data_IF_153649617716
#
_entry.id   IF_153649617716
#
_cell.length_a   1.000
_cell.length_b   1.000
_cell.length_c   1.000
_cell.angle_alpha   90.00
_cell.angle_beta   90.00
_cell.angle_gamma   90.00
#
_symmetry.space_group_name_H-M   'P 1'
#
loop_
_entity.id
_entity.type
_entity.pdbx_description
1 polymer ?
#
# COMPACT_ATOMS: atom_id res chain seq x y z
N UNK A 1 27.72 2.45 0.20
CA UNK A 1 26.82 3.63 -0.59
C UNK A 1 25.95 4.00 0.57
N UNK A 2 26.24 5.70 0.16
CA UNK A 2 25.49 6.16 1.11
C UNK A 2 24.40 6.06 0.93
N UNK A 3 23.42 6.12 2.23
CA UNK A 3 21.81 5.93 2.43
C UNK A 3 21.60 7.01 3.32
N UNK A 4 20.44 7.88 2.41
CA UNK A 4 19.90 9.24 3.22
C UNK A 4 18.82 9.22 3.83
N UNK A 5 18.16 9.95 4.58
CA UNK A 5 16.65 10.04 4.55
C UNK A 5 16.76 11.50 4.75
N UNK A 6 15.79 12.12 3.39
CA UNK A 6 14.95 13.46 3.96
C UNK A 6 13.72 13.66 4.12
N UNK A 7 13.82 14.37 5.61
CA UNK A 7 12.47 15.11 6.18
C UNK A 7 11.92 16.20 5.88
N UNK A 8 10.74 16.14 5.25
CA UNK A 8 9.92 17.46 4.97
C UNK A 8 8.78 17.25 5.97
N UNK A 9 9.01 17.55 7.27
CA UNK A 9 7.88 17.53 8.52
C UNK A 9 6.80 18.28 8.46
N UNK A 10 7.06 19.55 8.04
CA UNK A 10 5.61 20.76 7.63
C UNK A 10 4.34 19.70 6.44
N UNK A 11 5.34 19.12 5.29
CA UNK A 11 4.37 18.59 3.94
C UNK A 11 4.18 16.75 4.56
N UNK A 12 4.49 16.38 5.97
CA UNK A 12 4.78 15.50 6.13
C UNK A 12 5.25 14.30 5.28
N UNK A 13 5.93 14.58 4.46
CA UNK A 13 6.98 13.30 3.34
C UNK A 13 8.27 13.48 3.45
N UNK A 14 9.06 11.94 3.96
CA UNK A 14 9.93 12.10 3.70
C UNK A 14 10.30 11.24 2.77
N UNK A 15 11.81 11.34 2.06
CA UNK A 15 12.43 10.12 1.19
C UNK A 15 13.24 9.54 1.50
N UNK A 16 13.58 8.78 0.97
CA UNK A 16 14.99 7.51 1.19
C UNK A 16 15.62 7.67 0.00
N UNK A 17 17.14 7.89 0.13
CA UNK A 17 17.73 8.02 -1.43
C UNK A 17 19.05 6.73 -0.91
N UNK A 18 19.49 6.00 -1.75
CA UNK A 18 20.49 6.02 -2.23
C UNK A 18 21.65 6.27 -3.13
N UNK A 19 22.08 6.42 -2.97
CA UNK A 19 23.13 7.74 -3.83
C UNK A 19 22.31 8.59 -4.16
N UNK A 20 22.31 8.94 -5.46
CA UNK A 20 21.71 9.88 -5.96
C UNK A 20 20.25 9.80 -6.09
N UNK A 21 19.37 8.74 -5.75
CA UNK A 21 18.44 7.86 -6.48
C UNK A 21 17.03 7.92 -5.07
N UNK A 22 16.14 8.16 -5.18
CA UNK A 22 14.88 7.88 -4.49
C UNK A 22 14.53 6.52 -4.57
N UNK A 23 14.66 6.01 -3.32
CA UNK A 23 14.23 4.81 -3.66
C UNK A 23 12.80 4.35 -3.05
N UNK A 24 12.70 4.97 -2.11
CA UNK A 24 11.27 5.31 -1.35
C UNK A 24 10.56 6.42 -0.87
N UNK A 25 9.20 6.57 -0.37
CA UNK A 25 8.58 7.41 -0.19
C UNK A 25 7.57 7.30 0.64
N UNK A 26 8.01 8.19 1.55
CA UNK A 26 6.86 7.98 3.14
C UNK A 26 6.17 9.40 3.25
N UNK A 27 4.68 8.97 3.06
CA UNK A 27 4.08 10.12 2.69
C UNK A 27 2.84 10.02 3.72
N UNK A 28 2.33 10.70 5.02
CA UNK A 28 1.36 10.73 6.28
C UNK A 28 0.34 11.63 6.14
N UNK A 29 -0.68 11.21 5.24
CA UNK A 29 -1.72 12.31 4.81
C UNK A 29 -3.03 12.10 5.03
N UNK A 30 -3.75 12.33 5.42
CA UNK A 30 -5.63 12.13 5.63
C UNK A 30 -5.76 12.03 7.18
N UNK A 31 -7.04 11.56 7.45
CA UNK A 31 -7.35 11.88 8.95
C UNK A 31 -7.67 10.32 8.74
N UNK A 32 -7.37 9.48 8.41
CA UNK A 32 -7.32 7.73 8.43
C UNK A 32 -6.45 7.29 8.40
N UNK A 33 -5.21 7.19 8.96
CA UNK A 33 -4.06 6.26 8.76
C UNK A 33 -3.84 5.05 9.50
N UNK A 34 -2.82 4.40 8.46
CA UNK A 34 -2.49 2.70 8.93
C UNK A 34 -2.00 2.97 10.05
N UNK A 35 -2.46 1.88 11.16
CA UNK A 35 -2.02 2.31 12.72
C UNK A 35 -3.05 3.37 13.48
N UNK A 36 -4.15 4.17 12.91
CA UNK A 36 -4.44 4.57 14.10
C UNK A 36 -5.82 3.68 14.43
N UNK A 37 -5.92 4.22 15.82
CA UNK A 37 -6.60 3.63 16.55
C UNK A 37 -7.85 4.19 16.84
N UNK A 38 -9.33 3.70 16.94
CA UNK A 38 -10.14 4.25 16.81
C UNK A 38 -11.27 3.47 18.04
N UNK A 39 -12.41 4.67 18.57
CA UNK A 39 -13.33 3.48 19.70
C UNK A 39 -14.62 4.34 18.90
N UNK A 40 -15.06 3.01 17.79
CA UNK A 40 -16.10 3.11 16.97
C UNK A 40 -17.33 2.59 17.25
N UNK A 41 -18.07 2.92 16.81
CA UNK A 41 -19.66 2.71 16.55
C UNK A 41 -19.82 1.59 15.52
N UNK A 42 -20.55 0.22 15.91
CA UNK A 42 -21.16 -0.37 14.75
C UNK A 42 -22.12 0.41 14.18
N UNK A 43 -22.21 0.49 13.13
CA UNK A 43 -23.52 1.38 12.67
C UNK A 43 -24.50 0.12 11.76
N UNK A 44 -23.78 -0.86 11.12
CA UNK A 44 -24.72 -1.97 10.31
C UNK A 44 -23.92 -3.06 10.24
N UNK A 45 -24.26 -4.03 10.62
CA UNK A 45 -23.90 -5.78 10.22
C UNK A 45 -24.85 -6.41 8.87
N UNK A 46 -23.83 -7.04 8.18
CA UNK A 46 -24.29 -7.26 6.37
C UNK A 46 -24.14 -8.58 6.83
N UNK A 47 -24.83 -9.46 6.86
CA UNK A 47 -24.74 -11.16 7.23
C UNK A 47 -24.31 -11.72 5.87
N UNK A 48 -24.50 -11.35 4.92
CA UNK A 48 -24.31 -11.99 3.55
C UNK A 48 -22.65 -11.96 3.28
N UNK A 49 -21.77 -11.06 3.28
CA UNK A 49 -20.44 -10.67 3.54
C UNK A 49 -19.79 -10.93 4.76
N UNK A 50 -20.11 -11.46 5.64
CA UNK A 50 -19.67 -11.65 6.96
C UNK A 50 -18.87 -10.50 7.54
N UNK A 51 -19.37 -9.45 7.36
CA UNK A 51 -19.12 -8.34 7.44
C UNK A 51 -19.92 -7.19 8.23
N UNK A 52 -19.49 -6.07 8.70
CA UNK A 52 -19.44 -4.75 9.81
C UNK A 52 -19.51 -2.95 8.83
N UNK A 53 -19.93 -2.55 8.97
CA UNK A 53 -20.10 -1.15 9.16
C UNK A 53 -19.50 -0.36 10.50
N UNK A 54 -18.60 0.13 10.70
CA UNK A 54 -18.07 0.97 11.87
C UNK A 54 -18.13 2.34 11.53
N UNK A 55 -18.36 3.37 12.51
CA UNK A 55 -18.46 4.72 12.49
C UNK A 55 -17.58 4.99 13.56
N UNK A 56 -16.12 6.00 13.14
CA UNK A 56 -14.70 5.78 13.36
C UNK A 56 -14.72 7.70 13.28
N UNK A 57 -16.29 8.37 13.19
CA UNK A 57 -16.14 10.08 13.37
C UNK A 57 -15.93 11.01 12.10
N UNK A 58 -15.87 9.66 11.07
CA UNK A 58 -15.57 10.41 9.49
C UNK A 58 -17.47 10.39 8.87
N UNK A 59 -17.91 11.67 8.91
CA UNK A 59 -19.04 11.51 8.16
C UNK A 59 -19.55 11.29 7.03
N UNK A 60 -18.49 10.74 5.67
CA UNK A 60 -18.96 10.24 4.78
C UNK A 60 -18.56 8.66 4.55
N UNK A 61 -17.66 8.88 5.61
CA UNK A 61 -17.34 7.12 5.35
C UNK A 61 -17.01 6.33 6.34
N UNK A 62 -17.86 5.12 6.45
CA UNK A 62 -17.68 3.98 7.40
C UNK A 62 -16.55 3.19 7.28
N UNK A 63 -16.00 2.84 8.59
CA UNK A 63 -14.66 1.58 8.13
C UNK A 63 -15.17 0.22 7.84
N UNK A 64 -14.56 -0.55 7.34
CA UNK A 64 -15.24 -1.57 6.72
C UNK A 64 -13.79 -2.79 7.92
N UNK A 65 -14.79 -3.38 8.47
CA UNK A 65 -14.68 -4.43 9.19
C UNK A 65 -15.26 -6.28 8.82
N UNK A 66 -14.04 -6.93 8.37
CA UNK A 66 -14.38 -8.30 8.11
C UNK A 66 -14.57 -9.37 9.50
N UNK A 67 -15.78 -10.43 9.64
CA UNK A 67 -15.20 -11.19 11.04
C UNK A 67 -13.72 -12.11 11.19
N UNK A 68 -13.27 -12.03 10.31
CA UNK A 68 -12.07 -12.84 10.71
C UNK A 68 -11.15 -11.81 11.06
N UNK A 69 -11.60 -10.55 10.86
CA UNK A 69 -10.82 -9.20 11.49
C UNK A 69 -11.18 -8.85 12.75
N UNK A 70 -12.15 -9.14 13.40
CA UNK A 70 -12.48 -8.96 14.91
C UNK A 70 -11.67 -9.21 16.01
N UNK A 71 -10.55 -9.89 15.92
CA UNK A 71 -9.81 -10.29 17.20
C UNK A 71 -10.69 -10.48 17.68
N UNK A 72 -10.34 -10.15 19.41
CA UNK A 72 -10.95 -10.16 20.48
C UNK A 72 -12.04 -10.80 20.53
N UNK A 73 -13.04 -10.27 19.73
CA UNK A 73 -14.12 -10.22 19.85
C UNK A 73 -14.86 -11.65 19.21
N UNK A 74 -14.17 -12.20 18.27
CA UNK A 74 -14.16 -13.00 17.85
C UNK A 74 -14.04 -14.84 18.72
N UNK A 75 -12.97 -14.53 19.85
CA UNK A 75 -12.09 -15.39 20.57
C UNK A 75 -13.03 -15.22 21.67
N UNK A 76 -14.55 -14.52 21.98
CA UNK A 76 -15.08 -15.00 23.28
C UNK A 76 -16.27 -15.95 23.07
N UNK A 77 -16.74 -16.06 21.55
CA UNK A 77 -17.92 -16.86 21.44
C UNK A 77 -17.50 -17.81 19.80
N UNK A 78 -17.47 -19.32 20.11
CA UNK A 78 -16.65 -20.11 19.18
C UNK A 78 -17.66 -19.85 18.37
N UNK A 79 -17.06 -19.50 16.68
CA UNK A 79 -17.52 -19.72 15.25
C UNK A 79 -18.83 -19.41 15.08
N UNK A 80 -19.72 -18.46 15.76
CA UNK A 80 -20.24 -17.44 15.55
C UNK A 80 -20.51 -16.31 14.05
N UNK A 81 -21.62 -16.54 13.40
CA UNK A 81 -22.24 -15.52 12.48
C UNK A 81 -21.84 -14.13 12.67
N UNK A 82 -21.31 -13.39 11.88
CA UNK A 82 -20.88 -12.11 12.66
C UNK A 82 -22.40 -11.31 13.35
N UNK A 83 -23.31 -11.69 13.22
CA UNK A 83 -24.84 -11.01 13.82
C UNK A 83 -25.08 -11.82 15.15
N UNK A 84 -23.86 -12.62 15.74
CA UNK A 84 -23.82 -12.84 17.26
C UNK A 84 -22.58 -12.40 17.44
N UNK A 85 -21.89 -11.75 17.05
CA UNK A 85 -20.66 -11.40 17.18
C UNK A 85 -20.60 -9.39 17.65
N UNK A 86 -21.06 -8.87 16.92
CA UNK A 86 -21.30 -7.30 16.75
C UNK A 86 -23.16 -6.90 16.53
N UNK A 87 -23.24 -6.45 17.27
CA UNK A 87 -25.09 -5.86 16.62
C UNK A 87 -24.64 -4.22 16.71
N UNK A 88 -25.72 -3.90 15.98
CA UNK A 88 -25.59 -2.37 15.49
C UNK A 88 -25.26 -1.56 17.00
N UNK A 89 -25.15 -0.78 16.97
CA UNK A 89 -24.74 1.35 18.00
C UNK A 89 -23.67 0.11 19.22
N UNK A 90 -23.11 -0.93 18.81
CA UNK A 90 -22.13 -1.58 20.01
C UNK A 90 -21.08 -0.62 19.61
N UNK A 91 -19.91 -0.73 20.80
CA UNK A 91 -18.75 0.13 20.78
C UNK A 91 -18.07 -0.54 20.30
N UNK A 92 -17.09 -0.28 19.96
CA UNK A 92 -16.03 -1.29 19.38
C UNK A 92 -14.69 -0.58 18.98
N UNK A 93 -13.67 -1.67 19.92
CA UNK A 93 -12.10 -0.85 19.52
C UNK A 93 -11.15 -1.50 18.35
N UNK A 94 -11.43 -0.58 17.44
CA UNK A 94 -10.54 -0.97 16.07
C UNK A 94 -9.29 -0.15 15.35
N UNK A 95 -8.60 -1.01 14.84
CA UNK A 95 -7.11 0.04 14.22
C UNK A 95 -7.39 -0.33 12.58
N UNK A 96 -7.05 0.76 11.58
CA UNK A 96 -6.72 1.31 10.64
C UNK A 96 -5.91 -0.01 10.31
N UNK A 97 -6.25 -0.96 9.21
CA UNK A 97 -5.22 -1.85 8.60
C UNK A 97 -5.31 -1.38 7.29
N UNK A 98 -5.93 -0.51 6.77
CA UNK A 98 -6.00 0.28 5.06
C UNK A 98 -6.52 1.38 5.04
N UNK A 99 -5.98 2.39 4.46
CA UNK A 99 -6.29 3.68 4.61
C UNK A 99 -7.56 3.41 3.49
N UNK A 100 -8.34 4.50 3.14
CA UNK A 100 -9.71 4.69 2.66
C UNK A 100 -9.24 4.91 1.52
N UNK A 101 -9.60 4.41 0.03
CA UNK A 101 -9.56 4.16 -0.94
C UNK A 101 -10.31 4.51 -1.66
N UNK A 102 -10.39 5.70 -2.88
CA UNK A 102 -11.76 5.91 -3.69
C UNK A 102 -12.63 6.56 -3.44
N UNK A 103 -13.97 5.87 -3.43
CA UNK A 103 -15.49 5.59 -2.73
C UNK A 103 -15.40 4.43 -1.56
N UNK A 104 -14.22 3.80 -0.84
CA UNK A 104 -14.21 2.73 -0.45
C UNK A 104 -13.79 3.01 1.42
N UNK A 105 -14.07 3.15 2.25
CA UNK A 105 -14.32 3.63 3.45
C UNK A 105 -12.74 2.80 4.03
N UNK A 106 -12.19 2.92 4.76
CA UNK A 106 -11.08 2.17 5.15
C UNK A 106 -11.39 1.05 6.13
N UNK A 107 -10.57 -0.20 6.07
CA UNK A 107 -10.76 -1.22 6.56
C UNK A 107 -9.99 -1.57 7.88
N UNK A 108 -10.92 -2.05 8.67
CA UNK A 108 -10.65 -1.87 10.46
C UNK A 108 -9.73 -3.46 10.63
N UNK A 109 -9.60 -3.54 11.82
CA UNK A 109 -9.44 -4.60 12.01
C UNK A 109 -9.19 -4.57 13.99
N UNK A 110 -9.81 -5.42 14.25
CA UNK A 110 -9.71 -5.62 16.26
C UNK A 110 -8.36 -6.32 16.41
N UNK A 111 -7.70 -6.87 15.82
CA UNK A 111 -6.38 -7.35 16.03
C UNK A 111 -5.42 -6.09 16.43
N UNK A 112 -5.47 -4.90 17.38
CA UNK A 112 -4.70 -4.15 17.88
C UNK A 112 -3.42 -4.33 17.85
N UNK A 113 -2.26 -3.93 17.37
CA UNK A 113 -0.77 -4.04 17.40
C UNK A 113 -0.05 -2.31 17.02
N UNK A 114 0.84 -2.57 18.48
CA UNK A 114 1.52 -1.49 18.18
C UNK A 114 2.66 -1.35 18.32
N UNK A 115 3.34 -0.70 16.86
CA UNK A 115 4.72 -0.86 16.69
C UNK A 115 5.95 -0.34 17.14
N UNK A 116 6.85 -0.86 18.25
CA UNK A 116 7.69 -0.16 18.72
C UNK A 116 8.96 -0.29 17.57
N UNK A 117 9.94 0.27 17.98
CA UNK A 117 11.57 0.23 17.00
C UNK A 117 11.91 -1.24 17.08
N UNK A 118 11.95 -1.94 18.32
CA UNK A 118 12.53 -3.22 18.13
C UNK A 118 11.40 -4.07 18.56
N UNK A 119 9.89 -4.21 18.71
CA UNK A 119 9.53 -5.23 18.91
C UNK A 119 7.99 -4.75 18.57
N UNK A 120 6.88 -5.70 18.19
CA UNK A 120 5.55 -4.73 17.99
C UNK A 120 4.49 -5.98 18.58
N UNK A 121 3.65 -4.77 19.70
CA UNK A 121 2.90 -5.39 20.90
C UNK A 121 1.50 -5.85 20.28
N UNK A 122 1.07 -6.86 20.44
CA UNK A 122 -0.14 -7.60 19.80
C UNK A 122 -1.23 -7.66 21.25
N UNK A 123 -1.84 -6.66 21.78
CA UNK A 123 -2.51 -6.19 23.05
C UNK A 123 -3.45 -7.96 23.27
N UNK A 124 -4.21 -8.57 21.93
CA UNK A 124 -4.67 -9.52 22.24
C UNK A 124 -4.54 -10.94 21.42
N UNK A 125 -3.01 -10.48 21.14
CA UNK A 125 -1.86 -11.72 20.33
C UNK A 125 -1.50 -12.77 21.70
N UNK A 126 -0.95 -13.87 20.84
CA UNK A 126 -0.80 -14.93 21.33
C UNK A 126 0.84 -15.30 20.94
N UNK A 127 1.70 -15.96 21.85
CA UNK A 127 3.08 -16.49 21.44
C UNK A 127 4.38 -14.89 21.48
N UNK A 128 5.02 -15.47 21.06
CA UNK A 128 6.32 -14.94 20.29
C UNK A 128 6.63 -14.88 18.96
N UNK A 129 6.25 -14.11 18.08
CA UNK A 129 7.04 -14.41 16.89
C UNK A 129 8.28 -13.92 16.42
N UNK A 130 9.15 -14.00 15.12
CA UNK A 130 10.46 -13.42 14.76
C UNK A 130 10.41 -13.19 13.67
N UNK A 131 10.89 -11.68 12.97
CA UNK A 131 10.97 -11.53 11.49
C UNK A 131 11.61 -13.00 10.71
N UNK A 132 10.83 -13.01 9.50
CA UNK A 132 12.02 -13.82 8.64
C UNK A 132 13.17 -13.00 8.25
N UNK A 133 13.47 -12.25 8.19
CA UNK A 133 14.84 -11.34 8.22
C UNK A 133 16.04 -11.69 9.04
N UNK A 134 15.68 -11.75 10.29
CA UNK A 134 16.69 -12.14 11.39
C UNK A 134 17.27 -14.12 10.81
N UNK A 135 18.53 -14.14 9.95
CA UNK A 135 18.93 -15.07 9.46
C UNK A 135 19.75 -16.19 10.41
N UNK A 136 20.63 -15.50 11.50
CA UNK A 136 21.29 -15.86 12.27
C UNK A 136 20.68 -16.79 13.40
N UNK A 137 20.79 -18.45 13.29
CA UNK A 137 20.06 -18.88 14.35
C UNK A 137 20.72 -18.55 15.88
N UNK A 138 21.49 -18.23 16.16
CA UNK A 138 21.79 -18.04 17.87
C UNK A 138 21.65 -16.46 18.30
N UNK A 139 21.17 -15.66 17.11
CA UNK A 139 20.71 -14.69 17.74
C UNK A 139 18.92 -14.87 17.50
N UNK A 140 18.56 -15.65 16.57
CA UNK A 140 17.25 -16.39 16.89
C UNK A 140 16.94 -16.66 17.64
N UNK A 141 17.52 -17.81 18.51
CA UNK A 141 17.25 -18.29 19.54
C UNK A 141 17.47 -17.06 20.95
N UNK A 142 18.39 -16.03 21.13
CA UNK A 142 19.19 -15.35 22.07
C UNK A 142 17.26 -14.61 21.79
N UNK A 143 17.33 -14.08 20.92
CA UNK A 143 16.03 -13.35 20.67
C UNK A 143 14.33 -13.55 20.72
N UNK A 144 14.46 -14.76 20.77
CA UNK A 144 13.38 -15.90 21.28
C UNK A 144 12.84 -16.01 22.83
N UNK A 145 14.41 -16.48 23.31
CA UNK A 145 14.44 -16.56 24.84
C UNK A 145 14.24 -15.41 25.49
N UNK A 146 14.73 -13.67 24.80
CA UNK A 146 14.31 -12.37 25.89
C UNK A 146 12.67 -12.27 25.67
N UNK A 147 12.67 -12.15 24.36
CA UNK A 147 10.59 -12.27 23.99
C UNK A 147 9.83 -13.11 24.76
N UNK A 148 10.36 -14.43 25.17
CA UNK A 148 9.41 -15.08 25.79
C UNK A 148 9.43 -14.89 27.69
N UNK A 149 10.74 -14.36 27.81
CA UNK A 149 11.04 -13.69 29.15
C UNK A 149 10.23 -12.62 29.54
N UNK A 150 10.24 -11.91 28.61
CA UNK A 150 9.77 -10.02 28.81
C UNK A 150 8.35 -10.18 28.48
N UNK A 151 7.89 -11.57 27.88
CA UNK A 151 6.45 -11.15 27.41
C UNK A 151 5.25 -11.03 28.40
N UNK A 152 4.40 -9.93 27.79
CA UNK A 152 3.57 -9.43 28.81
C UNK A 152 2.41 -10.88 29.10
N UNK A 153 2.02 -11.37 30.22
CA UNK A 153 0.40 -12.24 30.34
C UNK A 153 -0.29 -11.88 29.45
N UNK A 154 -0.94 -13.22 28.54
CA UNK A 154 -2.46 -12.63 27.81
C UNK A 154 -1.86 -12.09 26.44
N UNK A 155 -0.85 -11.18 25.89
CA UNK A 155 -0.19 -10.66 25.28
C UNK A 155 0.47 -11.45 23.96
N UNK A 156 0.47 -10.71 22.85
CA UNK A 156 1.39 -11.36 22.12
C UNK A 156 2.75 -10.81 21.32
N UNK A 157 4.09 -10.72 21.14
CA UNK A 157 5.09 -10.09 21.07
C UNK A 157 5.52 -10.38 19.42
N UNK A 158 5.95 -9.73 18.27
CA UNK A 158 7.03 -9.54 17.24
C UNK A 158 8.46 -9.08 17.59
N UNK A 159 9.32 -9.85 17.13
CA UNK A 159 10.74 -9.53 17.64
C UNK A 159 10.91 -8.74 15.70
N UNK A 160 10.96 -7.45 15.92
CA UNK A 160 11.67 -7.01 14.14
C UNK A 160 12.94 -7.40 14.06
N UNK A 161 13.33 -6.72 12.96
CA UNK A 161 15.00 -7.07 12.81
C UNK A 161 15.57 -6.24 12.97
N UNK A 162 15.05 -5.02 13.34
CA UNK A 162 15.75 -4.01 14.00
C UNK A 162 16.52 -4.33 15.57
N UNK A 163 15.74 -5.29 16.12
CA UNK A 163 16.69 -5.90 17.20
C UNK A 163 17.68 -6.46 17.02
N UNK A 164 18.06 -7.42 15.80
CA UNK A 164 18.98 -8.17 15.43
C UNK A 164 20.53 -7.42 16.03
N UNK A 165 21.28 -7.50 16.82
CA UNK A 165 22.46 -7.49 17.80
C UNK A 165 22.04 -6.08 18.99
N UNK A 166 20.98 -5.45 19.31
CA UNK A 166 20.79 -4.60 20.31
C UNK A 166 20.55 -5.26 21.38
N UNK A 167 21.15 -4.70 22.10
CA UNK A 167 21.55 -4.84 24.11
C UNK A 167 19.54 -5.53 24.57
N UNK A 168 19.51 -6.14 24.91
CA UNK A 168 18.28 -6.30 26.16
C UNK A 168 17.48 -5.24 26.73
N UNK A 169 18.49 -4.67 27.05
CA UNK A 169 17.63 -2.93 28.04
C UNK A 169 17.37 -2.33 26.94
N UNK A 170 17.59 -2.29 25.91
CA UNK A 170 16.80 -1.06 24.93
C UNK A 170 15.44 -1.79 24.24
N UNK A 171 15.69 -3.17 24.11
CA UNK A 171 14.25 -3.78 23.44
C UNK A 171 12.83 -3.88 25.06
N UNK A 172 13.88 -3.72 25.86
CA UNK A 172 12.92 -3.86 27.29
C UNK A 172 12.06 -2.81 27.47
N UNK A 173 13.17 -1.61 27.27
CA UNK A 173 12.86 -0.07 27.05
C UNK A 173 11.48 0.18 26.02
N UNK A 174 11.73 -0.55 24.88
CA UNK A 174 10.64 -0.16 23.89
C UNK A 174 8.93 -1.02 24.25
N UNK A 175 9.92 -2.08 24.95
CA UNK A 175 8.05 -3.10 25.57
C UNK A 175 7.47 -1.73 26.15
N UNK A 176 8.08 -2.01 27.44
CA UNK A 176 8.12 -0.71 28.51
C UNK A 176 7.16 0.76 27.91
N UNK A 177 7.36 1.25 27.03
CA UNK A 177 6.87 1.99 26.66
C UNK A 177 5.63 1.47 25.36
N UNK A 178 5.38 0.76 24.78
CA UNK A 178 4.65 -0.28 24.26
C UNK A 178 3.49 -0.12 24.92
N UNK A 179 3.74 -0.69 26.45
CA UNK A 179 2.47 -0.94 27.80
C UNK A 179 1.83 0.18 28.10
N UNK A 180 3.22 1.19 28.43
CA UNK A 180 2.24 2.17 28.80
C UNK A 180 1.19 3.20 27.70
N UNK A 181 1.48 2.72 26.39
CA UNK A 181 0.70 3.87 25.12
C UNK A 181 -0.53 2.61 25.40
N UNK A 182 -0.51 1.41 25.69
CA UNK A 182 -1.70 0.15 25.82
C UNK A 182 -2.69 0.75 26.69
N UNK A 183 -2.07 1.16 28.02
CA UNK A 183 -2.50 1.24 28.69
C UNK A 183 -3.66 2.96 28.75
N UNK A 184 -2.83 3.71 28.20
CA UNK A 184 -3.60 5.11 28.08
C UNK A 184 -4.70 4.38 26.78
N UNK A 185 -4.43 4.26 25.97
CA UNK A 185 -5.44 3.85 25.34
C UNK A 185 -6.42 3.00 26.03
N UNK A 186 -6.22 2.00 26.71
CA UNK A 186 -7.56 1.75 27.47
C UNK A 186 -8.25 2.42 28.52
N UNK A 187 -7.57 3.17 29.28
CA UNK A 187 -8.30 4.57 29.78
C UNK A 187 -8.90 4.82 28.82
N UNK A 188 -8.46 5.60 27.90
CA UNK A 188 -9.36 6.79 27.03
C UNK A 188 -10.71 5.93 26.40
N UNK A 189 -10.43 4.61 25.93
CA UNK A 189 -11.52 3.82 25.48
C UNK A 189 -12.73 3.75 26.35
N UNK A 190 -12.62 4.02 28.32
CA UNK A 190 -13.68 3.84 28.88
C UNK A 190 -13.89 5.25 29.34
N UNK A 191 -13.79 5.96 29.09
CA UNK A 191 -13.64 7.74 29.50
C UNK A 191 -14.32 8.08 28.24
N UNK A 192 -13.86 8.03 26.79
CA UNK A 192 -14.14 8.82 26.13
C UNK A 192 -15.78 8.28 25.29
N UNK A 193 -16.10 9.44 24.63
CA UNK A 193 -17.48 9.44 23.61
C UNK A 193 -17.22 8.21 22.25
N UNK A 194 -17.75 7.74 22.21
CA UNK A 194 -17.38 6.97 20.46
C UNK A 194 -18.45 8.03 19.72
N UNK A 195 -17.98 7.45 17.97
CA UNK A 195 -16.90 7.56 17.83
C UNK A 195 -15.72 8.94 18.09
N UNK A 196 -14.68 8.58 18.28
CA UNK A 196 -13.33 9.00 18.47
C UNK A 196 -11.90 8.15 18.33
N UNK A 197 -11.06 8.84 18.04
CA UNK A 197 -9.64 8.86 17.89
C UNK A 197 -8.81 8.33 19.11
N UNK A 198 -8.31 7.20 19.10
CA UNK A 198 -7.71 7.03 20.83
C UNK A 198 -6.10 7.39 20.45
N UNK A 199 -5.37 6.92 19.29
CA UNK A 199 -4.55 6.82 19.52
C UNK A 199 -3.52 6.75 17.96
N UNK A 200 -2.57 8.04 17.35
CA UNK A 200 -1.85 8.02 16.25
C UNK A 200 -0.96 8.06 16.79
N UNK A 201 0.06 7.95 15.94
CA UNK A 201 1.42 7.86 15.68
C UNK A 201 1.60 9.37 15.23
N UNK A 202 1.69 10.18 16.00
CA UNK A 202 1.71 11.95 15.36
C UNK A 202 3.15 12.63 15.50
N UNK A 203 3.73 11.85 15.86
CA UNK A 203 5.36 12.08 15.80
C UNK A 203 6.25 11.42 14.06
N UNK A 204 5.26 12.62 13.01
CA UNK A 204 5.89 11.95 11.68
C UNK A 204 7.60 11.78 11.85
N UNK A 205 8.41 12.56 12.62
CA UNK A 205 9.81 12.28 12.59
C UNK A 205 9.94 10.49 13.53
N UNK A 206 9.46 10.27 14.42
CA UNK A 206 9.72 8.97 15.00
C UNK A 206 9.23 7.59 14.31
N UNK A 207 7.79 8.12 13.33
CA UNK A 207 7.62 7.34 12.33
C UNK A 207 8.02 6.80 11.34
N UNK A 208 8.83 8.04 10.69
CA UNK A 208 10.21 8.02 9.42
C UNK A 208 10.63 6.99 9.97
N UNK A 209 11.84 7.28 10.97
CA UNK A 209 13.00 6.92 11.95
C UNK A 209 12.73 5.52 12.58
N UNK A 210 11.75 5.14 13.14
CA UNK A 210 11.49 3.70 13.42
C UNK A 210 11.29 3.07 12.34
N UNK A 211 10.85 3.65 11.01
CA UNK A 211 10.41 2.57 9.63
C UNK A 211 11.55 2.52 9.28
N UNK A 212 12.21 3.74 8.55
CA UNK A 212 13.28 3.92 7.31
C UNK A 212 14.68 3.86 7.83
N UNK A 213 15.12 4.44 9.50
CA UNK A 213 16.30 4.08 9.68
C UNK A 213 17.15 3.16 9.80
N UNK A 214 18.28 3.10 9.27
CA UNK A 214 19.18 1.39 9.28
C UNK A 214 20.46 2.19 9.77
N UNK A 215 21.33 0.82 10.06
CA UNK A 215 22.50 1.19 10.27
C UNK A 215 23.46 1.47 8.94
N UNK A 216 23.38 1.42 7.85
CA UNK A 216 23.42 2.05 6.47
C UNK A 216 22.90 3.20 6.33
N UNK A 217 22.41 4.08 7.26
CA UNK A 217 21.80 5.51 7.25
C UNK A 217 23.00 6.42 7.60
N UNK A 218 23.71 7.15 6.89
CA UNK A 218 24.81 8.09 7.25
C UNK A 218 24.60 9.46 7.14
N UNK A 219 23.54 10.00 6.44
CA UNK A 219 22.88 11.19 6.70
C UNK A 219 21.55 12.02 7.06
N UNK A 220 20.86 12.33 7.66
CA UNK A 220 19.39 13.03 8.01
C UNK A 220 19.48 13.98 7.78
N UNK A 221 18.31 14.82 6.51
CA UNK A 221 18.27 16.28 6.72
C UNK A 221 17.04 16.25 6.90
N UNK A 222 16.48 18.04 7.60
CA UNK A 222 15.35 17.74 8.34
C UNK A 222 15.34 19.34 7.74
N UNK A 223 13.91 19.66 7.42
CA UNK A 223 13.39 21.05 7.18
C UNK A 223 13.06 21.88 8.33
N UNK A 224 13.10 21.51 9.57
CA UNK A 224 13.02 22.50 10.98
C UNK A 224 13.89 22.24 11.87
N UNK A 225 14.68 23.69 12.34
CA UNK A 225 15.66 23.54 13.23
C UNK A 225 15.38 22.21 14.78
N UNK A 226 14.13 22.84 15.13
CA UNK A 226 13.55 22.03 16.29
C UNK A 226 13.45 20.36 16.03
N UNK A 227 13.32 19.89 14.40
CA UNK A 227 13.49 18.46 14.18
C UNK A 227 14.57 17.89 14.03
N UNK A 228 15.48 18.58 13.97
CA UNK A 228 17.14 17.99 14.61
C UNK A 228 17.69 17.81 16.12
N UNK A 229 17.09 18.50 16.88
CA UNK A 229 16.39 18.17 18.31
C UNK A 229 16.10 16.77 18.10
N UNK A 230 14.83 16.41 17.91
CA UNK A 230 13.57 15.70 18.46
C UNK A 230 15.06 14.23 17.45
N UNK A 231 15.18 14.58 15.78
CA UNK A 231 15.69 12.91 15.26
C UNK A 231 17.07 12.49 16.34
N UNK A 232 18.12 13.40 16.85
CA UNK A 232 19.09 13.30 17.72
C UNK A 232 18.76 12.29 19.05
N UNK A 233 17.29 12.99 20.19
CA UNK A 233 17.26 12.78 21.27
C UNK A 233 15.98 11.10 20.61
N UNK A 234 15.26 10.89 19.58
CA UNK A 234 14.66 9.43 19.18
C UNK A 234 15.83 8.74 19.26
N UNK A 235 17.29 8.97 18.34
CA UNK A 235 18.08 8.11 17.87
C UNK A 235 18.64 7.63 18.74
N UNK A 236 19.08 8.80 19.91
CA UNK A 236 19.98 9.11 21.52
C UNK A 236 19.05 7.95 22.37
N UNK A 237 17.62 7.69 22.24
CA UNK A 237 16.78 6.92 22.42
C UNK A 237 17.12 5.08 22.40
N UNK A 238 17.38 5.13 21.12
CA UNK A 238 17.41 3.81 21.21
C UNK A 238 18.83 3.01 20.90
N UNK A 239 19.89 4.23 21.22
CA UNK A 239 20.99 3.88 21.44
C UNK A 239 21.78 3.75 23.35
N UNK A 240 20.84 3.80 23.52
CA UNK A 240 21.22 3.67 25.09
C UNK A 240 21.71 5.28 25.76
N UNK A 241 21.19 6.13 24.97
CA UNK A 241 21.65 7.48 25.61
C UNK A 241 22.86 7.88 25.05
N UNK A 242 23.55 7.15 23.83
CA UNK A 242 24.44 7.47 23.39
C UNK A 242 23.97 8.08 21.78
N UNK A 243 25.44 8.89 21.31
CA UNK A 243 25.02 9.71 20.74
C UNK A 243 24.88 8.52 19.27
N UNK A 244 24.67 8.65 17.97
CA UNK A 244 24.54 7.97 17.08
C UNK A 244 26.33 8.39 16.07
N UNK A 245 26.48 6.94 15.78
CA UNK A 245 28.12 7.30 15.27
C UNK A 245 27.86 7.19 13.91
N UNK A 246 28.68 7.87 13.05
CA UNK A 246 28.77 7.90 11.78
C UNK A 246 27.17 8.28 11.08
N UNK A 247 26.77 9.09 11.88
CA UNK A 247 25.59 9.71 10.87
C UNK A 247 25.17 11.23 11.42
N UNK A 248 25.31 11.88 10.36
CA UNK A 248 24.97 13.31 9.83
C UNK A 248 23.99 13.84 9.89
N UNK A 249 23.02 14.55 10.74
CA UNK A 249 22.00 14.86 11.49
C UNK A 249 22.10 16.57 10.63
N UNK A 250 21.25 17.13 9.57
CA UNK A 250 21.90 18.21 9.26
C UNK A 250 20.29 18.85 9.34
N UNK A 251 20.27 20.00 9.15
CA UNK A 251 18.92 21.37 9.39
C UNK A 251 19.27 21.58 7.68
N UNK A 252 18.44 21.82 6.52
CA UNK A 252 18.25 22.26 5.61
C UNK A 252 17.92 24.11 6.03
N UNK A 253 19.15 24.90 5.34
CA UNK A 253 18.99 26.34 5.73
C UNK A 253 18.89 27.18 4.16
N UNK A 254 18.86 26.15 2.87
CA UNK A 254 18.71 27.01 1.84
C UNK A 254 16.98 27.80 1.65
N UNK A 255 17.26 28.97 0.60
CA UNK A 255 15.68 29.46 0.31
C UNK A 255 14.82 28.48 0.00
N UNK A 256 15.22 27.63 -0.98
CA UNK A 256 14.52 26.37 -1.64
C UNK A 256 13.78 25.43 -0.68
N UNK A 257 13.10 24.94 -1.13
CA UNK A 257 11.93 24.11 -0.28
C UNK A 257 12.83 22.65 -0.21
N UNK A 258 13.33 21.90 0.83
CA UNK A 258 14.07 21.15 1.10
C UNK A 258 13.71 19.52 -0.09
N UNK A 259 12.36 19.64 -0.35
CA UNK A 259 11.42 18.56 -1.68
C UNK A 259 12.31 19.16 -2.68
N UNK A 260 12.21 20.41 -3.19
CA UNK A 260 12.73 21.04 -4.48
C UNK A 260 14.55 20.79 -4.42
N UNK A 261 15.05 21.37 -3.42
CA UNK A 261 16.41 21.16 -3.28
C UNK A 261 16.86 19.73 -3.30
N UNK A 262 16.34 18.63 -3.23
CA UNK A 262 16.71 17.05 -3.39
C UNK A 262 15.78 16.37 -4.17
N UNK A 263 15.14 17.34 -5.31
CA UNK A 263 14.50 17.22 -6.42
C UNK A 263 13.39 15.99 -6.15
N UNK A 264 13.30 15.92 -5.02
CA UNK A 264 11.76 14.69 -4.36
C UNK A 264 10.54 15.52 -5.47
N UNK A 265 10.16 16.75 -5.52
CA UNK A 265 9.25 17.13 -6.12
C UNK A 265 9.26 16.21 -7.66
N UNK A 266 10.70 16.65 -8.23
CA UNK A 266 10.70 16.38 -9.85
C UNK A 266 10.49 14.67 -9.55
N UNK A 267 10.71 13.70 -8.93
CA UNK A 267 11.14 12.65 -8.70
C UNK A 267 9.74 11.99 -8.68
N UNK A 268 8.45 12.93 -8.09
CA UNK A 268 7.47 12.69 -7.97
C UNK A 268 6.18 12.76 -9.45
N UNK A 269 6.79 13.90 -9.71
CA UNK A 269 6.32 14.52 -11.06
C UNK A 269 6.64 12.92 -12.16
N UNK A 270 8.05 12.70 -12.44
CA UNK A 270 8.40 11.41 -13.11
C UNK A 270 7.67 10.59 -13.03
N UNK A 271 7.14 10.43 -11.54
CA UNK A 271 6.67 8.51 -11.15
C UNK A 271 5.45 9.15 -11.27
N UNK A 272 4.99 9.36 -12.01
CA UNK A 272 3.63 9.53 -12.39
C UNK A 272 3.30 9.84 -13.68
N UNK A 273 4.26 9.76 -14.38
CA UNK A 273 4.32 9.58 -16.13
C UNK A 273 4.42 7.42 -16.28
N UNK A 274 4.24 6.76 -16.81
CA UNK A 274 3.31 5.93 -16.94
C UNK A 274 5.21 5.33 -17.51
N UNK A 275 6.03 6.09 -18.41
CA UNK A 275 7.40 5.65 -18.72
C UNK A 275 8.21 6.19 -18.30
N UNK A 276 9.55 5.41 -18.32
CA UNK A 276 10.42 5.09 -16.96
C UNK A 276 11.96 5.16 -17.98
N UNK A 277 12.50 6.01 -18.44
CA UNK A 277 13.82 5.45 -19.30
C UNK A 277 14.82 4.76 -18.51
N UNK A 278 15.85 4.15 -19.21
CA UNK A 278 16.55 3.12 -18.72
C UNK A 278 18.05 3.71 -19.00
N UNK A 279 19.15 3.68 -18.25
CA UNK A 279 20.67 4.40 -18.49
C UNK A 279 21.01 3.34 -19.43
N UNK A 280 20.96 2.55 -20.10
CA UNK A 280 21.10 1.90 -21.45
C UNK A 280 20.30 2.59 -22.52
N UNK A 281 19.13 2.94 -22.59
CA UNK A 281 18.59 3.76 -23.68
C UNK A 281 17.10 3.44 -23.94
N UNK A 282 17.53 1.94 -23.22
CA UNK A 282 16.15 1.31 -22.88
C UNK A 282 14.54 2.07 -22.24
N UNK A 283 13.98 1.76 -22.17
CA UNK A 283 12.79 2.07 -21.20
C UNK A 283 11.92 0.88 -20.87
N UNK A 284 11.12 1.36 -19.79
CA UNK A 284 9.94 0.51 -19.23
C UNK A 284 8.88 1.27 -19.08
N UNK A 285 7.27 0.50 -19.76
CA UNK A 285 6.23 1.60 -19.24
C UNK A 285 5.55 1.08 -18.08
N UNK A 286 4.85 1.39 -17.22
CA UNK A 286 4.01 0.89 -15.87
C UNK A 286 2.68 1.65 -15.97
N UNK A 287 1.52 0.79 -16.23
CA UNK A 287 0.25 1.01 -16.52
C UNK A 287 -0.66 0.30 -15.29
N UNK A 288 -1.06 1.21 -14.46
CA UNK A 288 -1.61 0.55 -13.51
C UNK A 288 -3.37 0.36 -14.35
N UNK A 289 -4.08 -0.64 -13.83
CA UNK A 289 -5.34 -0.84 -14.05
C UNK A 289 -6.51 -0.81 -12.97
N UNK A 290 -7.65 -1.35 -12.62
CA UNK A 290 -8.64 -1.18 -12.02
C UNK A 290 -7.92 -2.73 -11.28
N UNK A 291 -7.45 -3.65 -12.16
CA UNK A 291 -7.44 -5.24 -11.38
C UNK A 291 -5.70 -4.90 -11.21
N UNK A 292 -5.07 -4.63 -11.64
CA UNK A 292 -3.39 -4.92 -11.67
C UNK A 292 -2.60 -4.13 -12.19
N UNK A 293 -1.45 -4.16 -12.63
CA UNK A 293 -0.24 -3.44 -12.65
C UNK A 293 0.44 -3.83 -14.25
N UNK A 294 0.64 -3.45 -14.45
CA UNK A 294 1.17 -4.39 -16.27
C UNK A 294 2.31 -3.48 -16.54
N UNK A 295 3.52 -3.84 -16.73
CA UNK A 295 4.95 -3.18 -17.04
C UNK A 295 5.52 -3.73 -18.60
N UNK A 296 5.71 -3.19 -19.32
CA UNK A 296 6.30 -3.63 -20.44
C UNK A 296 7.67 -3.03 -20.89
N UNK A 297 8.59 -3.67 -21.61
CA UNK A 297 10.18 -3.55 -21.25
C UNK A 297 10.44 -3.45 -22.82
N UNK A 298 11.03 -2.28 -23.32
CA UNK A 298 11.48 -2.43 -24.25
C UNK A 298 13.08 -1.70 -24.48
N UNK A 299 13.64 -2.17 -25.36
CA UNK A 299 15.27 -1.94 -25.69
C UNK A 299 15.66 -0.34 -26.50
N UNK A 300 14.57 0.04 -26.87
CA UNK A 300 14.53 1.38 -27.31
C UNK A 300 15.91 1.97 -28.23
N UNK A 301 16.47 2.39 -27.87
CA UNK A 301 17.66 2.69 -28.75
C UNK A 301 19.30 2.16 -28.61
N UNK A 302 19.17 1.01 -27.78
CA UNK A 302 20.22 0.01 -27.47
C UNK A 302 20.78 -0.78 -27.75
N UNK A 303 22.05 -0.38 -28.78
CA UNK A 303 22.82 -1.29 -29.38
C UNK A 303 24.10 -1.90 -29.24
N UNK A 304 24.37 -1.05 -27.94
CA UNK A 304 26.18 -1.19 -27.93
C UNK A 304 26.21 -2.58 -27.69
N UNK A 305 25.61 -3.92 -27.96
CA UNK A 305 26.32 -5.16 -26.82
C UNK A 305 26.53 -5.65 -28.44
N UNK A 306 27.38 -7.18 -28.46
CA UNK A 306 28.09 -7.96 -29.29
C UNK A 306 26.50 -8.76 -30.38
N UNK A 307 26.16 -8.48 -29.58
CA UNK A 307 24.88 -10.03 -30.08
C UNK A 307 23.40 -9.49 -29.46
N UNK A 308 22.29 -9.27 -30.48
CA UNK A 308 20.78 -9.68 -30.58
C UNK A 308 20.40 -9.55 -28.82
N UNK A 309 21.50 -11.14 -28.42
CA UNK A 309 20.81 -12.14 -27.22
C UNK A 309 21.38 -11.09 -26.08
N UNK A 310 22.64 -10.80 -26.02
CA UNK A 310 23.29 -9.74 -25.05
C UNK A 310 22.71 -8.66 -24.72
N UNK A 311 22.21 -8.17 -25.72
CA UNK A 311 20.97 -6.58 -25.58
C UNK A 311 19.98 -7.19 -25.08
N UNK A 312 19.30 -7.97 -25.31
CA UNK A 312 18.02 -8.41 -24.75
C UNK A 312 18.45 -8.97 -23.43
N UNK A 313 19.28 -9.42 -22.70
CA UNK A 313 19.66 -10.20 -21.40
C UNK A 313 20.06 -8.76 -20.70
N UNK A 314 20.69 -8.18 -21.56
CA UNK A 314 21.22 -6.79 -20.33
C UNK A 314 20.03 -5.70 -20.59
N UNK A 315 19.27 -5.46 -21.21
CA UNK A 315 18.06 -4.45 -20.70
C UNK A 315 16.81 -5.43 -20.05
N UNK A 316 16.63 -6.62 -20.37
CA UNK A 316 15.94 -6.94 -19.38
C UNK A 316 16.27 -7.27 -17.77
N UNK A 317 17.57 -7.07 -17.64
CA UNK A 317 18.43 -7.40 -16.47
C UNK A 317 18.13 -5.97 -15.88
N UNK A 318 18.38 -5.22 -16.39
CA UNK A 318 18.56 -3.26 -15.90
C UNK A 318 16.82 -3.35 -15.81
N UNK A 319 15.86 -3.26 -16.84
CA UNK A 319 14.72 -3.55 -15.91
C UNK A 319 13.98 -3.86 -15.18
N UNK A 320 14.49 -5.12 -14.88
CA UNK A 320 13.88 -5.87 -13.60
C UNK A 320 14.89 -5.36 -12.56
N UNK A 321 15.88 -4.85 -12.44
CA UNK A 321 16.28 -3.78 -11.44
C UNK A 321 15.43 -2.51 -10.93
N UNK A 322 15.50 -1.26 -12.05
CA UNK A 322 14.18 -0.56 -11.89
C UNK A 322 13.36 -1.32 -11.46
N UNK A 323 12.26 -1.83 -12.18
CA UNK A 323 11.11 -2.28 -11.74
C UNK A 323 11.01 -2.62 -10.18
N UNK A 324 11.90 -3.19 -9.97
CA UNK A 324 12.11 -3.23 -8.33
C UNK A 324 12.09 -2.24 -8.12
N UNK A 325 12.43 -0.95 -8.22
CA UNK A 325 12.85 0.19 -7.23
C UNK A 325 11.44 0.85 -7.63
N UNK A 326 10.76 0.91 -8.75
CA UNK A 326 9.88 1.69 -9.05
C UNK A 326 8.89 0.84 -8.13
N UNK A 327 8.09 -0.36 -8.24
CA UNK A 327 7.63 -0.93 -7.31
C UNK A 327 7.97 -0.32 -5.98
N UNK A 328 8.63 -0.01 -5.51
CA UNK A 328 9.30 0.53 -4.32
C UNK A 328 8.62 2.44 -4.06
N UNK A 329 9.01 2.83 -4.77
CA UNK A 329 9.12 4.49 -5.39
C UNK A 329 7.54 4.56 -4.92
N UNK A 330 6.99 4.15 -6.31
CA UNK A 330 5.41 3.97 -6.42
C UNK A 330 4.68 3.30 -5.49
N UNK A 331 5.09 2.73 -4.59
CA UNK A 331 4.06 1.70 -3.96
C UNK A 331 3.18 1.03 -4.35
N UNK A 332 3.28 0.47 -5.46
CA UNK A 332 2.99 -0.04 -6.30
C UNK A 332 2.60 -1.78 -5.64
N UNK A 333 1.24 -2.25 -5.56
CA UNK A 333 0.96 -3.19 -4.75
C UNK A 333 -0.13 -4.32 -5.40
N UNK A 334 -0.64 -5.47 -5.08
CA UNK A 334 -1.39 -6.15 -5.62
C UNK A 334 -1.04 -6.91 -6.81
N UNK A 335 -1.86 -7.09 -8.20
CA UNK A 335 -1.13 -8.57 -9.15
C UNK A 335 -0.14 -7.74 -9.81
N UNK A 336 0.76 -7.70 -9.85
CA UNK A 336 1.82 -7.08 -11.52
C UNK A 336 2.19 -8.12 -12.41
N UNK A 337 2.00 -7.82 -13.30
CA UNK A 337 2.50 -8.57 -14.88
C UNK A 337 3.62 -7.88 -15.28
N UNK A 338 5.00 -8.50 -15.54
CA UNK A 338 5.69 -8.03 -16.51
C UNK A 338 5.83 -8.59 -17.41
N UNK A 339 6.14 -8.30 -18.57
CA UNK A 339 6.71 -8.15 -20.17
C UNK A 339 7.94 -7.75 -20.50
N UNK A 340 8.61 -9.17 -20.20
CA UNK A 340 10.18 -8.98 -20.61
C UNK A 340 10.32 -9.06 -22.01
N UNK A 341 11.48 -8.39 -22.67
CA UNK A 341 11.96 -8.81 -23.86
C UNK A 341 12.09 -10.06 -24.19
N UNK A 342 11.32 -10.60 -25.42
CA UNK A 342 11.78 -12.64 -25.32
C UNK A 342 13.20 -12.20 -25.39
N UNK A 343 13.20 -13.73 -24.73
CA UNK A 343 14.42 -14.83 -24.83
C UNK A 343 14.05 -16.07 -25.13
N UNK A 344 14.85 -16.50 -25.82
CA UNK A 344 14.58 -17.88 -27.02
C UNK A 344 15.07 -18.86 -25.72
N UNK A 345 16.17 -18.42 -24.52
CA UNK A 345 17.03 -19.06 -24.13
C UNK A 345 16.62 -18.98 -22.68
N UNK A 346 16.36 -20.72 -22.68
CA UNK A 346 16.02 -21.00 -20.71
C UNK A 346 17.10 -20.51 -19.65
N UNK A 347 18.08 -20.47 -20.30
CA UNK A 347 19.21 -20.42 -18.90
C UNK A 347 19.11 -18.63 -18.88
N UNK A 348 18.69 -17.72 -20.07
CA UNK A 348 18.77 -16.30 -19.41
C UNK A 348 17.41 -16.19 -19.12
N UNK A 349 16.61 -16.56 -19.56
CA UNK A 349 15.18 -16.68 -18.72
C UNK A 349 15.65 -16.78 -17.03
N UNK A 350 16.10 -18.12 -17.07
CA UNK A 350 16.68 -17.99 -15.32
C UNK A 350 17.29 -17.28 -14.71
N UNK A 351 18.41 -17.00 -15.33
CA UNK A 351 19.32 -15.72 -15.13
C UNK A 351 18.81 -14.23 -14.57
N UNK A 352 17.57 -14.06 -15.42
CA UNK A 352 17.12 -12.71 -15.43
C UNK A 352 15.99 -12.89 -13.89
N UNK A 353 15.25 -14.20 -14.09
CA UNK A 353 14.39 -14.75 -12.28
C UNK A 353 15.05 -14.36 -11.08
N UNK A 354 16.09 -14.85 -11.38
CA UNK A 354 17.33 -15.08 -10.30
C UNK A 354 17.28 -13.63 -9.85
N UNK A 355 18.11 -12.47 -10.84
CA UNK A 355 18.17 -11.34 -11.13
C UNK A 355 17.35 -10.78 -10.26
N UNK A 356 16.26 -10.62 -10.55
CA UNK A 356 14.72 -10.06 -10.46
C UNK A 356 14.52 -10.57 -8.87
N UNK A 357 14.86 -11.78 -8.79
CA UNK A 357 14.13 -12.03 -7.37
C UNK A 357 15.82 -11.36 -6.53
N UNK A 358 16.53 -11.55 -6.51
CA UNK A 358 17.49 -10.77 -6.06
C UNK A 358 17.14 -8.77 -5.40
N UNK A 359 17.08 -8.23 -6.99
CA UNK A 359 16.31 -7.32 -6.40
C UNK A 359 15.24 -6.65 -5.46
N UNK A 360 14.11 -7.40 -5.56
CA UNK A 360 13.15 -7.90 -5.29
C UNK A 360 13.14 -7.94 -3.35
N UNK A 361 14.32 -8.64 -3.09
CA UNK A 361 14.44 -8.98 -1.40
C UNK A 361 14.90 -7.63 -0.70
N UNK A 362 15.56 -6.66 -1.33
CA UNK A 362 15.56 -5.48 -0.96
C UNK A 362 14.28 -4.47 0.20
N UNK A 363 12.99 -4.89 -1.22
CA UNK A 363 11.91 -4.50 -0.04
C UNK A 363 10.87 -5.33 1.11
N UNK A 364 10.84 -4.24 2.06
CA UNK A 364 10.01 -4.56 3.15
C UNK A 364 8.78 -5.02 2.17
N UNK A 365 7.75 -4.72 1.68
CA UNK A 365 6.56 -5.67 1.33
C UNK A 365 6.92 -6.75 0.68
N UNK A 366 8.38 -7.14 0.41
CA UNK A 366 8.31 -8.45 -0.08
C UNK A 366 7.48 -9.43 -0.99
N UNK A 367 7.73 -8.68 -2.39
CA UNK A 367 6.81 -9.01 -3.43
C UNK A 367 7.51 -10.41 -3.97
N UNK A 368 6.52 -11.16 -4.23
CA UNK A 368 7.12 -12.37 -4.86
C UNK A 368 6.55 -12.92 -6.20
N UNK A 369 7.39 -13.21 -7.13
CA UNK A 369 7.24 -13.84 -8.26
C UNK A 369 6.38 -15.27 -7.81
N UNK A 370 5.12 -15.28 -8.47
CA UNK A 370 4.38 -16.31 -8.77
C UNK A 370 5.00 -17.47 -10.09
N UNK A 371 5.30 -17.15 -10.73
CA UNK A 371 5.80 -18.04 -11.77
C UNK A 371 6.16 -17.29 -13.32
N UNK A 372 6.38 -18.00 -14.02
CA UNK A 372 6.77 -17.23 -15.49
C UNK A 372 5.60 -18.17 -16.48
N UNK A 373 4.74 -17.15 -16.87
CA UNK A 373 4.11 -18.15 -17.78
C UNK A 373 4.26 -18.62 -19.00
N UNK A 374 3.53 -19.03 -19.81
CA UNK A 374 3.89 -20.01 -20.79
C UNK A 374 4.10 -18.55 -22.55
N UNK A 375 3.44 -17.42 -21.85
CA UNK A 375 3.26 -16.58 -22.81
C UNK A 375 4.70 -15.83 -22.88
N UNK A 376 6.02 -15.93 -22.00
CA UNK A 376 6.70 -14.87 -21.31
C UNK A 376 7.02 -14.41 -20.38
N UNK A 377 5.21 -14.08 -19.79
CA UNK A 377 5.08 -12.61 -18.57
C UNK A 377 5.79 -13.33 -17.68
N UNK A 378 6.04 -12.55 -16.85
CA UNK A 378 6.65 -12.93 -15.15
C UNK A 378 5.02 -12.01 -14.51
N UNK A 379 5.14 -12.96 -13.88
CA UNK A 379 3.64 -12.88 -12.71
C UNK A 379 4.17 -12.24 -10.88
N UNK A 380 3.70 -11.50 -11.17
CA UNK A 380 4.10 -11.11 -9.35
C UNK A 380 3.48 -10.47 -8.06
N UNK A 381 3.27 -10.85 -7.02
CA UNK A 381 2.42 -10.11 -6.28
C UNK A 381 3.22 -9.17 -5.32
N UNK A 382 2.92 -8.22 -4.49
CA UNK A 382 3.46 -7.42 -3.83
C UNK A 382 1.99 -6.74 -2.76
N UNK A 383 2.70 -7.09 -1.72
CA UNK A 383 1.63 -6.70 -0.85
C UNK A 383 1.58 -4.97 -0.82
N UNK A 384 0.34 -4.65 -0.69
CA UNK A 384 -0.10 -2.95 -0.80
C UNK A 384 0.73 -2.45 0.78
N UNK A 385 1.08 -1.18 0.68
CA UNK A 385 1.74 -0.58 2.09
C UNK A 385 1.57 0.88 2.09
N UNK A 386 -0.43 0.83 2.18
CA UNK A 386 -0.66 2.42 1.70
C UNK A 386 -1.03 2.63 0.91
N UNK A 387 -1.18 4.23 0.38
CA UNK A 387 -1.94 4.54 -0.63
C UNK A 387 -0.31 4.65 -1.49
N UNK A 388 -0.72 4.11 -2.86
CA UNK A 388 0.41 4.38 -4.34
C UNK A 388 0.26 5.92 -4.14
N UNK A 389 1.54 6.31 -5.84
CA UNK A 389 1.89 7.72 -5.70
C UNK A 389 0.93 8.38 -6.69
N UNK A 390 -0.21 7.54 -6.85
CA UNK A 390 -1.04 7.87 -7.77
C UNK A 390 -1.98 8.52 -6.54
N UNK A 391 -2.85 7.95 -6.32
CA UNK A 391 -3.36 8.08 -5.13
C UNK A 391 -3.46 8.95 -4.07
N UNK A 392 -1.94 9.78 -3.92
CA UNK A 392 -1.12 10.37 -3.20
C UNK A 392 -1.25 12.05 -3.94
N UNK A 393 -1.04 11.64 -5.20
CA UNK A 393 -0.22 13.14 -5.88
C UNK A 393 -1.03 13.42 -7.04
N UNK A 394 -1.73 12.32 -7.77
CA UNK A 394 -2.04 12.08 -8.96
C UNK A 394 -3.50 12.25 -8.80
N UNK A 395 -4.28 13.22 -10.13
CA UNK A 395 -6.14 13.38 -9.70
C UNK A 395 -5.93 13.19 -11.49
N UNK A 396 -7.54 13.11 -11.85
CA UNK A 396 -7.98 12.51 -12.64
C UNK A 396 -7.96 13.95 -13.86
N UNK A 397 -7.72 13.50 -15.09
CA UNK A 397 -7.52 15.33 -16.02
C UNK A 397 -8.75 15.42 -16.02
N UNK A 398 -9.07 16.78 -15.57
CA UNK A 398 -10.59 17.43 -15.99
C UNK A 398 -11.26 17.52 -17.31
N UNK A 399 -10.00 17.06 -18.27
CA UNK A 399 -10.76 16.93 -20.16
C UNK A 399 -11.00 15.63 -20.40
N UNK A 400 -10.14 14.55 -20.08
CA UNK A 400 -10.89 13.25 -20.17
C UNK A 400 -11.06 12.31 -19.13
N UNK A 401 -11.78 12.90 -17.77
CA UNK A 401 -12.07 12.09 -16.75
C UNK A 401 -11.04 11.62 -16.22
N UNK A 402 -9.75 10.89 -17.06
CA UNK A 402 -8.69 10.16 -16.62
C UNK A 402 -8.88 8.91 -17.70
N UNK A 403 -9.12 9.16 -18.68
CA UNK A 403 -9.42 8.24 -20.11
C UNK A 403 -8.20 8.35 -21.09
N UNK A 404 -7.69 9.09 -20.95
CA UNK A 404 -6.48 9.48 -21.78
C UNK A 404 -6.57 9.76 -23.01
N UNK A 405 -7.82 9.97 -23.54
CA UNK A 405 -8.39 9.81 -24.66
C UNK A 405 -9.49 11.02 -25.23
N UNK A 406 -9.61 11.64 -26.05
CA UNK A 406 -10.98 12.07 -26.15
C UNK A 406 -11.96 12.01 -27.44
N UNK A 407 -13.21 11.89 -26.91
CA UNK A 407 -13.74 11.61 -28.18
C UNK A 407 -13.79 12.54 -28.98
N UNK A 408 -13.55 12.20 -30.43
CA UNK A 408 -13.67 12.55 -32.07
C UNK A 408 -14.92 12.23 -32.85
N UNK A 409 -16.28 12.45 -33.12
CA UNK A 409 -17.43 11.85 -33.36
C UNK A 409 -17.58 12.29 -34.57
N UNK A 410 -18.07 11.78 -35.39
CA UNK A 410 -17.81 11.62 -37.50
C UNK A 410 -18.89 13.13 -37.46
N UNK A 411 -18.46 14.13 -37.89
CA UNK A 411 -19.36 15.07 -38.28
C UNK A 411 -19.21 16.06 -37.18
N UNK A 412 -18.06 16.00 -35.89
CA UNK A 412 -17.78 16.89 -35.00
C UNK A 412 -16.63 17.58 -35.50
N UNK A 413 -16.31 19.01 -35.40
CA UNK A 413 -14.97 19.89 -35.56
C UNK A 413 -14.17 19.51 -34.33
N UNK A 414 -14.34 19.57 -32.75
CA UNK A 414 -14.24 19.51 -31.72
C UNK A 414 -13.90 17.96 -30.83
N UNK A 415 -12.39 17.75 -30.56
CA UNK A 415 -11.82 16.79 -29.50
C UNK A 415 -12.99 17.32 -28.13
N UNK A 416 -13.85 16.38 -27.47
CA UNK A 416 -14.71 16.17 -26.36
C UNK A 416 -14.49 15.12 -25.95
N UNK A 417 -14.63 15.35 -24.24
CA UNK A 417 -14.57 14.11 -23.26
C UNK A 417 -15.47 13.27 -23.68
N UNK A 418 -15.04 11.64 -22.96
CA UNK A 418 -16.12 11.16 -23.41
C UNK A 418 -17.02 10.96 -22.27
N UNK A 419 -16.80 11.62 -20.86
CA UNK A 419 -17.46 11.80 -19.97
C UNK A 419 -19.06 12.73 -20.29
N UNK A 420 -18.58 14.33 -20.79
CA UNK A 420 -18.94 14.87 -21.31
C UNK A 420 -20.24 15.11 -22.01
N UNK A 421 -20.03 13.43 -23.03
CA UNK A 421 -21.29 13.29 -24.09
C UNK A 421 -22.20 11.95 -23.14
N UNK A 422 -21.70 11.49 -22.52
CA UNK A 422 -22.65 10.42 -21.83
C UNK A 422 -23.84 11.34 -21.04
N UNK A 423 -23.76 12.50 -20.24
CA UNK A 423 -24.39 13.69 -19.50
C UNK A 423 -25.06 14.71 -20.47
N UNK A 424 -25.22 14.49 -21.87
CA UNK A 424 -26.64 15.33 -22.56
C UNK A 424 -27.37 14.26 -23.01
N UNK A 425 -28.28 14.81 -23.04
CA UNK A 425 -29.32 13.20 -23.55
C UNK A 425 -29.43 13.62 -25.11
N UNK A 426 -28.94 12.85 -25.35
CA UNK A 426 -28.99 12.61 -27.24
C UNK A 426 -30.05 13.72 -27.62
N UNK A 427 -30.05 15.02 -28.25
CA UNK A 427 -31.15 14.98 -28.94
C UNK A 427 -32.33 14.01 -29.91
N UNK A 428 -33.39 13.43 -29.08
CA UNK A 428 -34.43 12.99 -29.84
C UNK A 428 -33.93 13.19 -31.68
N UNK A 429 -34.37 12.58 -32.24
CA UNK A 429 -34.13 12.30 -33.79
C UNK A 429 -35.15 13.58 -34.28
N UNK A 430 -34.74 14.67 -35.03
CA UNK A 430 -36.01 15.05 -35.57
C UNK A 430 -36.57 14.22 -36.19
N UNK A 431 -38.04 13.95 -36.12
CA UNK A 431 -38.63 13.36 -37.16
C UNK A 431 -38.67 13.95 -38.27
N UNK A 432 -38.67 12.66 -39.75
CA UNK A 432 -38.76 13.84 -41.13
C UNK A 432 -39.90 13.92 -41.31
N UNK A 433 -39.72 14.94 -41.99
CA UNK A 433 -40.79 16.12 -42.20
C UNK A 433 -42.15 15.41 -43.13
N UNK A 434 -42.20 14.32 -43.68
CA UNK A 434 -43.34 13.58 -44.20
C UNK A 434 -43.25 11.59 -43.67
N UNK A 435 -43.22 11.31 -42.52
CA UNK A 435 -43.41 10.19 -41.70
C UNK A 435 -45.25 10.14 -41.01
N UNK A 436 -45.95 9.62 -42.29
CA UNK A 436 -47.42 8.80 -41.57
C UNK A 436 -47.23 8.70 -40.48
N UNK A 437 -48.42 8.65 -39.46
CA UNK A 437 -48.82 8.16 -38.48
C UNK A 437 -48.51 6.76 -38.59
N UNK A 438 -48.02 5.89 -37.73
CA UNK A 438 -48.03 4.61 -37.68
C UNK A 438 -49.42 3.72 -36.31
N UNK A 439 -50.24 3.98 -36.96
CA UNK A 439 -51.05 3.16 -36.16
C UNK A 439 -50.50 2.22 -35.11
N UNK A 440 -50.78 2.60 -33.55
CA UNK A 440 -50.85 1.62 -32.64
C UNK A 440 -50.57 0.18 -32.83
N UNK A 441 -50.68 -0.79 -32.33
CA UNK A 441 -50.98 -1.93 -32.53
C UNK A 441 -51.72 -2.76 -31.41
N UNK A 442 -53.17 -2.88 -31.43
CA UNK A 442 -54.14 -3.46 -30.26
C UNK A 442 -53.64 -4.24 -29.51
N UNK A 443 -53.48 -4.37 -28.51
CA UNK A 443 -53.51 -5.26 -27.12
C UNK A 443 -53.98 -6.41 -27.85
N UNK A 444 -53.47 -7.52 -28.21
CA UNK A 444 -53.50 -9.21 -28.17
C UNK A 444 -52.26 -9.60 -27.75
N UNK A 445 -52.89 -10.53 -26.77
CA UNK A 445 -52.57 -12.48 -26.25
C UNK A 445 -51.00 -12.27 -25.67
N UNK A 446 -50.88 -11.82 -24.01
CA UNK A 446 -49.96 -12.44 -23.64
C UNK A 446 -50.61 -14.42 -23.28
N UNK A 447 -50.51 -14.80 -23.86
CA UNK A 447 -50.35 -16.53 -24.24
C UNK A 447 -49.40 -17.19 -24.86
N UNK A 448 -48.07 -16.97 -25.50
CA UNK A 448 -47.48 -17.69 -26.48
C UNK A 448 -46.03 -18.31 -25.65
N UNK A 449 -45.74 -17.47 -24.19
CA UNK A 449 -44.49 -17.70 -23.55
C UNK A 449 -44.40 -19.13 -22.84
N UNK A 450 -45.84 -19.60 -22.31
CA UNK A 450 -45.62 -21.05 -21.40
C UNK A 450 -45.47 -22.27 -22.03
N UNK A 451 -45.58 -22.38 -23.52
CA UNK A 451 -45.06 -23.73 -23.80
C UNK A 451 -44.31 -23.94 -24.54
N UNK A 452 -42.68 -23.54 -23.80
CA UNK A 452 -41.38 -23.83 -24.02
C UNK A 452 -40.48 -24.26 -22.86
N UNK A 453 -40.94 -24.38 -21.86
CA UNK A 453 -40.85 -24.92 -20.58
C UNK A 453 -40.94 -26.50 -19.78
N UNK A 454 -41.48 -27.37 -21.03
CA UNK A 454 -42.26 -28.76 -21.02
C UNK A 454 -41.48 -29.57 -21.63
N UNK A 455 -40.40 -29.91 -21.75
CA UNK A 455 -39.50 -31.27 -22.61
C UNK A 455 -38.17 -31.27 -22.24
N UNK A 456 -37.28 -31.40 -20.91
CA UNK A 456 -36.11 -32.57 -21.34
C UNK A 456 -35.75 -33.08 -19.83
N UNK A 457 -37.06 -34.32 -19.30
CA UNK A 457 -36.85 -35.18 -18.63
C UNK A 457 -37.42 -36.27 -19.05
N UNK A 458 -36.64 -37.11 -19.89
CA UNK A 458 -36.11 -38.72 -19.58
C UNK A 458 -35.44 -38.89 -20.54
N UNK A 459 -33.79 -39.73 -19.78
CA UNK A 459 -33.83 -41.15 -20.50
C UNK A 459 -32.82 -41.05 -19.63
N UNK A 460 -32.42 -41.85 -18.88
CA UNK A 460 -30.88 -42.67 -18.27
C UNK A 460 -31.63 -43.90 -18.50
N UNK A 461 -30.19 -45.07 -18.76
CA UNK A 461 -29.77 -46.07 -17.48
C UNK A 461 -28.06 -45.34 -17.63
#
# INVERSE_FOLDING_TARGET
>A
MPKQIIIAEQHHIAAVFWEDQIQELVVATGNQQVSDIFLGVVENVIPGIDAAFVNIGDAERNGFIHVTDLGPLRLKRSAGAITELLTPQQKVLVQVMKEPTGNKGPRLTGNISLPGRYIVLMPHGKGVNLSRRIRNDDERSRLRALAILIKPAGMGLLVRTEAEGKAEEAIMEDLESLQKQWESIQVQATSTRAPSLLNRDDDFIQKVLRDMYSADVNRIVVDNPNSVKRVKQHLMNWSGGRPPEGVLIDHHQESMSVLDYFRVNAAVREALKPRVDLPSGGYIIIEPTEALTVIDVNSGSFTRSATSRETVLWTNSEAATEIARQLRLRNIGGVIIVDFIDMDSRRDQLKLLEHFNKALKVDKARPQIAQLSELGLVELTRKRQGKNIYELFGQPCPQCGGLGHLAHLPGESKLVALESVSNNPLPLPIPAPNAKPVEKPSEANDSAWDSLLEDEDSDNP
#
